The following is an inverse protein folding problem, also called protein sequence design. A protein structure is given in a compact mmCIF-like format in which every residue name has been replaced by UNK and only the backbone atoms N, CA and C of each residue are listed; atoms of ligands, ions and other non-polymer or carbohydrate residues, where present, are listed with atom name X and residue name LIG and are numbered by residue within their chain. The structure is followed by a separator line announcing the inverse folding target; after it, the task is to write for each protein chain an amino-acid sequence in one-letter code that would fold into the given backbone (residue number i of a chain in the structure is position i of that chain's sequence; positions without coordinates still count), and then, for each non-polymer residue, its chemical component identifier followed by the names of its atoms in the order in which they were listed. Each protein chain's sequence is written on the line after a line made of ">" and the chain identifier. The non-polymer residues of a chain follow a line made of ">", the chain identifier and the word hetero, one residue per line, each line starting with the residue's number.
data_IF_470887441846
#
_entry.id   IF_470887441846
#
_cell.length_a   1.000
_cell.length_b   1.000
_cell.length_c   1.000
_cell.angle_alpha   90.00
_cell.angle_beta   90.00
_cell.angle_gamma   90.00
#
_symmetry.space_group_name_H-M   'P 1'
#
loop_
_entity.id
_entity.type
_entity.pdbx_description
1 polymer ?
#
# COMPACT_ATOMS: atom_id res chain seq x y z
N UNK A 1 0.29 -20.37 -15.89
CA UNK A 1 -0.83 -19.93 -15.26
C UNK A 1 -0.74 -18.24 -15.69
N UNK A 2 -1.18 -17.13 -15.89
CA UNK A 2 -1.19 -15.85 -15.30
C UNK A 2 -1.57 -15.23 -14.42
N UNK A 3 -1.13 -14.12 -13.49
CA UNK A 3 -1.92 -13.55 -12.41
C UNK A 3 -2.77 -13.00 -13.20
N UNK A 4 -3.72 -12.55 -11.95
CA UNK A 4 -5.38 -11.98 -12.11
C UNK A 4 -5.13 -10.61 -11.65
N UNK A 5 -4.81 -9.96 -12.60
CA UNK A 5 -4.11 -8.13 -11.73
C UNK A 5 -4.72 -7.44 -10.53
N UNK A 6 -6.27 -7.68 -10.81
CA UNK A 6 -7.30 -6.70 -9.75
C UNK A 6 -7.20 -7.70 -8.70
N UNK A 7 -7.40 -9.10 -8.64
CA UNK A 7 -7.73 -9.54 -7.39
C UNK A 7 -5.93 -9.42 -6.72
N UNK A 8 -4.65 -9.49 -6.79
CA UNK A 8 -2.88 -9.44 -6.88
C UNK A 8 -3.43 -7.71 -6.22
N UNK A 9 -3.85 -6.94 -6.76
CA UNK A 9 -3.97 -5.17 -6.56
C UNK A 9 -4.86 -5.21 -5.22
N UNK A 10 -6.08 -5.94 -5.27
CA UNK A 10 -6.76 -5.80 -3.72
C UNK A 10 -6.40 -6.57 -2.71
N UNK A 11 -5.56 -7.67 -3.00
CA UNK A 11 -4.72 -8.24 -1.68
C UNK A 11 -3.73 -7.42 -1.32
N UNK A 12 -2.69 -6.90 -1.91
CA UNK A 12 -1.46 -6.15 -1.60
C UNK A 12 -1.99 -4.63 -1.19
N UNK A 13 -3.13 -3.96 -1.56
CA UNK A 13 -3.59 -2.63 -1.55
C UNK A 13 -4.38 -3.17 0.09
N UNK A 14 -5.17 -4.11 0.17
CA UNK A 14 -5.37 -4.79 1.92
C UNK A 14 -4.39 -4.71 2.61
N UNK A 15 -3.16 -5.70 2.60
CA UNK A 15 -2.17 -5.69 3.56
C UNK A 15 -1.38 -4.26 3.32
N UNK A 16 -1.31 -3.57 2.29
CA UNK A 16 -0.02 -2.35 2.88
C UNK A 16 -1.04 -1.10 3.44
N UNK A 17 -2.20 -1.01 3.11
CA UNK A 17 -3.40 -0.11 3.77
C UNK A 17 -3.15 -0.39 4.96
N UNK A 18 -3.89 -1.83 5.25
CA UNK A 18 -4.11 -2.32 7.03
C UNK A 18 -3.15 -2.17 7.73
N UNK A 19 -1.64 -2.78 6.74
CA UNK A 19 -0.03 -2.38 7.89
C UNK A 19 0.14 -0.98 8.36
N UNK A 20 -0.20 -0.13 7.53
CA UNK A 20 -0.33 1.57 7.54
C UNK A 20 -1.40 2.12 8.62
N UNK A 21 -2.59 1.73 8.68
CA UNK A 21 -3.41 1.71 9.67
C UNK A 21 -3.30 1.01 11.01
N UNK A 22 -2.52 0.01 11.30
CA UNK A 22 -2.40 -0.20 12.36
C UNK A 22 -0.87 0.00 12.95
N UNK A 23 0.49 0.25 12.65
CA UNK A 23 1.45 0.68 12.74
C UNK A 23 1.37 2.49 12.86
N UNK A 24 0.11 2.86 12.42
CA UNK A 24 0.03 4.30 12.99
C UNK A 24 -0.58 3.92 14.54
N UNK A 25 -1.59 3.42 14.65
CA UNK A 25 -2.24 3.02 16.06
C UNK A 25 -1.28 2.69 16.84
N UNK A 26 -0.26 1.86 16.58
CA UNK A 26 1.19 1.43 17.45
C UNK A 26 1.95 2.51 17.42
N UNK A 27 2.53 3.40 16.69
CA UNK A 27 3.18 4.58 16.67
C UNK A 27 2.66 5.70 17.47
N UNK A 28 1.21 6.05 17.53
CA UNK A 28 0.54 6.85 18.17
C UNK A 28 0.98 6.34 19.60
N UNK A 29 0.69 5.58 20.26
CA UNK A 29 1.05 4.93 21.73
C UNK A 29 2.46 4.99 21.97
N UNK A 30 3.43 4.33 21.43
CA UNK A 30 4.15 3.87 21.63
C UNK A 30 5.73 4.75 20.80
N UNK A 31 5.38 5.19 19.77
CA UNK A 31 5.94 6.04 18.65
C UNK A 31 7.16 4.62 18.34
N UNK A 32 6.66 3.64 17.91
CA UNK A 32 7.03 2.06 17.03
C UNK A 32 7.05 3.11 15.40
N UNK A 33 7.70 2.99 14.72
CA UNK A 33 8.14 3.07 13.07
C UNK A 33 7.70 4.33 12.95
N UNK A 34 7.76 5.71 14.13
CA UNK A 34 7.58 7.08 13.93
C UNK A 34 8.40 7.41 12.51
N UNK A 35 9.62 7.05 12.59
CA UNK A 35 10.25 7.79 11.42
C UNK A 35 9.79 7.81 10.13
N UNK A 36 9.36 6.75 10.14
CA UNK A 36 8.53 5.89 9.15
C UNK A 36 7.36 6.42 8.53
N UNK A 37 6.31 6.73 9.13
CA UNK A 37 5.17 7.27 9.01
C UNK A 37 5.60 8.77 8.91
N UNK A 38 6.42 9.31 9.33
CA UNK A 38 6.65 10.72 9.19
C UNK A 38 7.01 10.98 8.18
N UNK A 39 7.83 10.38 7.21
CA UNK A 39 7.99 10.59 5.54
C UNK A 39 7.02 10.11 4.97
N UNK A 40 6.01 9.54 5.49
CA UNK A 40 4.63 9.38 4.59
C UNK A 40 3.62 10.50 4.71
N UNK A 41 3.67 11.14 5.92
CA UNK A 41 3.27 12.11 6.55
C UNK A 41 3.51 13.61 5.65
N UNK A 42 4.98 13.87 5.43
CA UNK A 42 5.48 14.58 5.17
C UNK A 42 5.59 15.11 3.53
N UNK A 43 5.89 13.63 2.92
CA UNK A 43 6.09 13.76 1.63
C UNK A 43 5.55 13.22 1.10
N UNK A 44 4.49 11.84 1.25
CA UNK A 44 3.99 10.78 -0.10
C UNK A 44 2.81 10.97 0.58
N UNK A 45 2.03 11.64 1.38
CA UNK A 45 0.41 11.49 1.93
C UNK A 45 -0.12 12.44 2.15
N UNK A 46 -0.72 13.68 1.41
CA UNK A 46 -1.23 14.92 2.03
C UNK A 46 -2.73 14.32 2.80
N UNK A 47 -1.95 15.32 3.88
CA UNK A 47 -2.87 15.51 5.08
C UNK A 47 -2.61 14.21 5.73
N UNK A 48 -1.97 13.08 5.70
CA UNK A 48 -1.88 12.24 6.40
C UNK A 48 -1.18 12.44 8.09
N UNK A 49 -1.78 12.19 9.19
CA UNK A 49 -1.27 12.04 10.48
C UNK A 49 -1.24 11.26 11.27
N UNK A 50 0.14 11.11 12.79
CA UNK A 50 0.33 9.93 13.05
C UNK A 50 -0.71 10.06 14.29
N UNK A 51 -1.80 10.07 13.71
CA UNK A 51 -3.04 9.86 14.99
C UNK A 51 -4.32 8.88 14.59
N UNK A 52 -4.95 8.38 15.54
CA UNK A 52 -6.25 7.97 15.10
C UNK A 52 -7.07 8.09 13.90
N UNK A 53 -7.44 9.45 13.71
CA UNK A 53 -8.42 10.05 12.68
C UNK A 53 -7.28 9.58 11.02
N UNK A 54 -6.03 10.04 11.45
CA UNK A 54 -4.33 10.11 10.05
C UNK A 54 -4.64 8.80 10.32
N UNK A 55 -4.85 7.24 10.76
CA UNK A 55 -4.85 6.27 10.56
C UNK A 55 -5.93 5.89 9.41
N UNK A 56 -6.88 6.46 9.14
CA UNK A 56 -7.90 5.99 7.96
C UNK A 56 -7.38 6.76 6.65
N UNK A 57 -6.46 7.75 6.89
CA UNK A 57 -5.96 8.45 5.53
C UNK A 57 -4.55 7.64 4.95
N UNK A 58 -3.87 6.84 6.02
CA UNK A 58 -2.76 5.81 5.82
C UNK A 58 -3.34 4.82 5.03
N UNK A 59 -4.43 3.90 5.84
CA UNK A 59 -5.47 2.92 5.34
C UNK A 59 -5.63 3.10 3.71
N UNK A 60 -6.39 4.47 3.47
CA UNK A 60 -6.66 4.82 1.81
C UNK A 60 -5.53 4.86 1.30
N UNK A 61 -4.28 5.56 1.70
CA UNK A 61 -3.36 5.59 0.87
C UNK A 61 -2.67 4.63 0.34
N UNK A 62 -2.63 3.95 1.16
CA UNK A 62 -1.94 2.81 1.77
C UNK A 62 -2.84 1.27 0.29
N UNK A 63 -3.91 1.54 0.91
CA UNK A 63 -4.96 0.79 -0.05
C UNK A 63 -4.30 0.78 -1.82
N UNK A 64 -4.43 2.46 -1.84
CA UNK A 64 -4.15 3.17 -3.38
C UNK A 64 -3.22 2.49 -4.08
N UNK A 65 -1.99 2.96 -3.66
CA UNK A 65 -0.88 2.65 -3.63
C UNK A 65 -0.25 1.26 -3.89
N UNK A 66 -0.78 0.16 -2.67
CA UNK A 66 -0.59 -1.40 -2.78
C UNK A 66 -1.74 -1.61 -4.16
N UNK A 67 -2.90 -1.28 -4.16
CA UNK A 67 -3.80 -2.25 -5.41
C UNK A 67 -3.16 -1.44 -6.76
N UNK A 68 -2.85 -0.32 -6.96
CA UNK A 68 -2.37 0.10 -8.22
C UNK A 68 -1.00 -0.35 -8.35
N UNK A 69 -0.08 -0.29 -8.24
CA UNK A 69 1.26 -1.05 -8.01
C UNK A 69 1.22 -2.89 -8.63
N UNK A 70 0.48 -3.39 -7.45
CA UNK A 70 0.25 -4.87 -7.75
C UNK A 70 -0.28 -4.80 -9.29
N UNK A 71 -1.58 -4.52 -9.18
CA UNK A 71 -2.17 -4.23 -10.67
C UNK A 71 -1.36 -4.42 -11.58
N UNK A 72 -0.40 -2.48 -11.92
CA UNK A 72 0.37 -2.47 -12.68
C UNK A 72 1.30 -3.79 -13.01
N UNK A 73 1.94 -4.41 -11.66
CA UNK A 73 2.73 -5.61 -11.61
C UNK A 73 2.10 -6.63 -12.11
N UNK A 74 1.10 -7.21 -11.81
CA UNK A 74 0.00 -8.49 -12.50
C UNK A 74 0.12 -7.82 -14.16
N UNK A 75 0.12 -6.96 -14.40
CA UNK A 75 -0.76 -6.58 -15.95
C UNK A 75 0.60 -7.06 -16.75
N UNK A 76 1.87 -5.88 -16.26
CA UNK A 76 3.16 -6.00 -17.09
C UNK A 76 3.97 -7.87 -17.25
N UNK A 77 3.92 -8.10 -15.74
CA UNK A 77 3.78 -9.71 -16.05
C UNK A 77 3.27 -10.70 -16.77
N UNK A 78 1.87 -10.45 -17.15
CA UNK A 78 1.66 -11.45 -17.46
C UNK A 78 1.77 -11.27 -19.45
N UNK A 79 1.75 -10.16 -19.91
CA UNK A 79 2.97 -9.04 -21.11
C UNK A 79 3.60 -10.08 -20.95
N UNK A 80 4.86 -9.75 -20.37
CA UNK A 80 6.23 -10.46 -20.54
C UNK A 80 6.75 -11.96 -20.70
N UNK A 81 5.54 -12.47 -19.57
CA UNK A 81 5.23 -13.87 -19.91
C UNK A 81 4.53 -14.56 -20.90
N UNK A 82 4.08 -14.38 -21.70
CA UNK A 82 3.19 -14.01 -22.50
C UNK A 82 3.91 -14.09 -24.16
N UNK A 83 5.12 -13.31 -23.89
CA UNK A 83 6.45 -13.07 -24.99
C UNK A 83 7.22 -13.99 -25.07
N UNK A 84 7.61 -15.17 -24.81
CA UNK A 84 8.81 -16.25 -24.59
C UNK A 84 8.04 -17.19 -24.93
N UNK A 85 6.17 -17.20 -25.45
CA UNK A 85 5.74 -18.36 -26.01
C UNK A 85 5.90 -18.53 -26.88
N UNK A 86 6.22 -17.88 -28.15
CA UNK A 86 5.90 -17.76 -29.47
C UNK A 86 8.37 -18.16 -30.01
#
# INVERSE_FOLDING_TARGET
>A
MGLRPIALGIALGAVWGGSLFLTTWISYYTGYGRLFLEVLAQSIYPGYTITPAGSFLGLFYGFLDGFVSATLIGWIYNKVASYGSH
#
